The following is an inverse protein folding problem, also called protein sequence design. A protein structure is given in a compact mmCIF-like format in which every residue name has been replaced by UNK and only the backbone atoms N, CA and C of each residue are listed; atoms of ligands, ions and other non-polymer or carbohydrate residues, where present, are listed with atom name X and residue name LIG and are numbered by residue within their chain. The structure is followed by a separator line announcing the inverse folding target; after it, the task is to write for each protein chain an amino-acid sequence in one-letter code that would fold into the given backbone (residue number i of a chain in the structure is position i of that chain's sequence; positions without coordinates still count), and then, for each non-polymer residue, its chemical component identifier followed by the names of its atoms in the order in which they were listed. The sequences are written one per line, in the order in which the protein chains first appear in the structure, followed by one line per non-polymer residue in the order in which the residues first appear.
data_IF_057332248950
#
_entry.id   IF_057332248950
#
_cell.length_a   1.000
_cell.length_b   1.000
_cell.length_c   1.000
_cell.angle_alpha   90.00
_cell.angle_beta   90.00
_cell.angle_gamma   90.00
#
_symmetry.space_group_name_H-M   'P 1'
#
loop_
_entity.id
_entity.type
_entity.pdbx_description
1 polymer ?
#
# COMPACT_ATOMS: atom_id res chain seq x y z
N UNK A 1 -19.97 -2.59 19.50
CA UNK A 1 -20.10 -1.43 18.94
C UNK A 1 -19.82 -1.61 17.51
N UNK A 2 -20.54 -1.84 16.40
CA UNK A 2 -20.21 -1.50 14.71
C UNK A 2 -19.13 -0.54 15.02
N UNK A 3 -18.21 -0.64 14.06
CA UNK A 3 -17.10 0.37 13.32
C UNK A 3 -17.63 1.36 12.60
N UNK A 4 -17.98 2.53 12.77
CA UNK A 4 -18.61 3.51 12.08
C UNK A 4 -17.92 3.07 10.46
N UNK A 5 -19.24 3.17 9.66
CA UNK A 5 -18.34 2.81 8.17
C UNK A 5 -17.87 4.33 7.07
N UNK A 6 -17.06 3.95 6.92
CA UNK A 6 -15.95 4.77 6.21
C UNK A 6 -17.18 5.30 5.04
N UNK A 7 -17.49 6.66 5.15
CA UNK A 7 -18.26 7.60 4.47
C UNK A 7 -17.73 7.27 2.69
N UNK A 8 -18.78 7.41 1.60
CA UNK A 8 -18.39 6.55 0.61
C UNK A 8 -17.25 7.93 -0.66
N UNK A 9 -17.60 9.28 0.15
CA UNK A 9 -17.21 10.29 -0.47
C UNK A 9 -15.24 10.39 -0.26
N UNK A 10 -15.27 9.76 1.07
CA UNK A 10 -13.87 10.07 1.71
C UNK A 10 -12.62 8.77 0.88
N UNK A 11 -14.11 7.58 0.92
CA UNK A 11 -13.27 6.63 -0.31
C UNK A 11 -13.02 7.14 -1.59
N UNK A 12 -13.93 7.56 -1.95
CA UNK A 12 -13.66 8.50 -3.37
C UNK A 12 -12.41 9.18 -3.99
N UNK A 13 -12.07 10.17 -2.40
CA UNK A 13 -11.32 10.56 -2.51
C UNK A 13 -9.98 9.92 -2.45
N UNK A 14 -9.57 9.28 -1.60
CA UNK A 14 -8.90 8.41 -1.31
C UNK A 14 -8.30 7.32 -2.51
N UNK A 15 -9.32 7.24 -3.19
CA UNK A 15 -9.24 6.34 -4.64
C UNK A 15 -8.11 7.34 -5.87
N UNK A 16 -8.73 8.88 -5.49
CA UNK A 16 -8.11 9.94 -6.51
C UNK A 16 -6.57 10.23 -6.41
N UNK A 17 -6.52 10.62 -4.85
CA UNK A 17 -5.26 10.90 -3.91
C UNK A 17 -4.28 9.48 -4.48
N UNK A 18 -4.34 8.26 -4.06
CA UNK A 18 -3.91 6.64 -4.22
C UNK A 18 -3.74 7.04 -5.85
N UNK A 19 -4.69 7.37 -6.24
CA UNK A 19 -3.92 7.42 -8.36
C UNK A 19 -2.68 8.50 -8.39
N UNK A 20 -3.11 10.03 -7.53
CA UNK A 20 -1.89 10.91 -8.33
C UNK A 20 -0.73 10.64 -7.05
N UNK A 21 -0.79 9.50 -6.07
CA UNK A 21 0.55 9.07 -5.63
C UNK A 21 1.37 8.04 -6.44
N UNK A 22 0.79 7.16 -7.34
CA UNK A 22 0.56 6.18 -8.25
C UNK A 22 1.77 7.12 -9.31
N UNK A 23 1.02 8.38 -9.94
CA UNK A 23 1.83 9.06 -10.58
C UNK A 23 2.99 9.83 -10.10
N UNK A 24 3.19 10.43 -9.18
CA UNK A 24 3.98 10.80 -8.86
C UNK A 24 5.21 9.95 -8.37
N UNK A 25 4.82 8.75 -7.37
CA UNK A 25 5.98 7.95 -6.99
C UNK A 25 6.32 7.14 -8.37
N UNK A 26 5.90 7.63 -9.45
CA UNK A 26 6.24 6.74 -10.97
C UNK A 26 7.35 7.50 -11.13
N UNK A 27 7.24 8.95 -11.54
CA UNK A 27 7.87 10.14 -12.01
C UNK A 27 9.30 10.11 -10.92
N UNK A 28 9.37 10.48 -9.35
CA UNK A 28 10.43 9.76 -8.77
C UNK A 28 10.74 9.21 -9.07
N UNK A 29 10.49 8.07 -9.49
CA UNK A 29 11.36 6.56 -9.20
C UNK A 29 11.81 6.88 -10.55
N UNK A 30 11.70 7.01 -11.41
CA UNK A 30 12.44 7.22 -13.03
C UNK A 30 12.95 8.47 -12.97
N UNK A 31 13.14 9.52 -12.31
CA UNK A 31 14.03 10.95 -11.98
C UNK A 31 15.12 10.06 -11.40
N UNK A 32 14.90 9.15 -10.03
CA UNK A 32 16.11 8.57 -9.74
C UNK A 32 16.85 7.57 -10.33
N UNK A 33 16.23 6.91 -10.99
CA UNK A 33 16.89 6.16 -12.19
C UNK A 33 18.13 6.71 -13.50
N UNK A 34 17.80 7.88 -13.36
CA UNK A 34 18.22 8.77 -14.30
C UNK A 34 19.38 9.09 -13.76
N UNK A 35 19.25 9.36 -12.73
CA UNK A 35 20.29 10.24 -11.69
C UNK A 35 20.02 11.59 -11.76
N UNK A 36 19.01 12.37 -11.95
CA UNK A 36 18.20 13.49 -11.48
C UNK A 36 17.84 13.31 -10.00
N UNK A 37 18.95 14.42 -9.66
CA UNK A 37 18.97 14.14 -8.31
C UNK A 37 17.70 15.37 -7.72
N UNK A 38 16.53 15.24 -8.08
CA UNK A 38 15.43 15.53 -7.39
C UNK A 38 14.86 15.76 -5.77
N UNK A 39 15.44 17.11 -4.91
CA UNK A 39 15.66 16.63 -3.51
C UNK A 39 14.73 15.70 -2.94
N UNK A 40 14.81 15.23 -1.79
CA UNK A 40 14.73 14.30 -0.51
C UNK A 40 13.09 15.11 -0.19
N UNK A 41 12.99 16.13 -0.79
CA UNK A 41 11.99 16.71 0.64
C UNK A 41 10.73 16.80 -0.65
N UNK A 42 10.58 16.37 -2.00
CA UNK A 42 10.02 15.96 -2.96
C UNK A 42 9.51 14.36 -2.50
N UNK A 43 10.44 13.09 -2.47
CA UNK A 43 9.66 12.15 -1.55
C UNK A 43 9.02 12.01 0.10
N UNK A 44 9.33 12.82 0.58
CA UNK A 44 8.43 13.22 2.04
C UNK A 44 7.23 13.85 1.99
N UNK A 45 7.37 14.86 0.76
CA UNK A 45 5.67 15.72 0.53
C UNK A 45 4.87 14.74 -0.30
N UNK A 46 5.65 13.92 -0.78
CA UNK A 46 4.48 12.26 -1.87
C UNK A 46 4.19 11.69 -0.63
N UNK A 47 4.78 11.47 0.70
CA UNK A 47 4.64 10.44 1.71
C UNK A 47 3.88 10.93 2.60
N UNK A 48 3.73 11.89 2.69
CA UNK A 48 2.73 13.18 3.53
C UNK A 48 1.47 12.71 2.94
N UNK A 49 1.44 13.01 1.38
CA UNK A 49 -0.23 12.74 0.66
C UNK A 49 -0.46 11.49 0.43
N UNK A 50 0.14 10.34 0.38
CA UNK A 50 -0.01 8.99 0.89
C UNK A 50 -0.50 8.42 1.57
N UNK A 51 0.01 8.39 2.83
CA UNK A 51 -0.59 8.24 4.12
C UNK A 51 -1.63 9.03 4.24
N UNK A 52 -2.69 10.04 3.60
CA UNK A 52 -4.05 10.36 3.90
C UNK A 52 -4.59 9.68 2.68
N UNK A 53 -4.46 9.20 1.89
CA UNK A 53 -4.95 8.52 1.06
C UNK A 53 -4.89 7.22 1.71
N UNK A 54 -4.39 6.01 2.16
CA UNK A 54 -4.42 4.95 3.14
C UNK A 54 -5.17 4.44 4.05
N UNK A 55 -5.40 5.15 5.14
CA UNK A 55 -6.40 5.44 6.30
C UNK A 55 -7.73 5.16 5.95
N UNK A 56 -8.44 5.88 5.02
CA UNK A 56 -9.61 5.12 4.26
C UNK A 56 -9.88 4.14 3.95
N UNK A 57 -8.78 3.34 3.29
CA UNK A 57 -8.84 2.52 2.56
C UNK A 57 -8.80 1.05 3.24
N UNK A 58 -7.87 1.52 4.31
CA UNK A 58 -7.30 -0.04 5.44
C UNK A 58 -8.91 0.52 6.17
N UNK A 59 -9.01 1.30 6.58
CA UNK A 59 -10.42 1.39 7.33
C UNK A 59 -11.59 0.56 6.98
N UNK A 60 -11.66 0.52 5.80
CA UNK A 60 -12.94 0.15 4.91
C UNK A 60 -12.67 -1.25 4.67
N UNK A 61 -11.06 -1.71 4.22
CA UNK A 61 -11.00 -3.14 4.40
C UNK A 61 -10.88 -3.97 5.86
N UNK A 62 -10.43 -3.46 6.89
CA UNK A 62 -11.01 -3.89 7.86
C UNK A 62 -12.28 -4.00 8.11
N UNK A 63 -13.17 -3.21 8.15
CA UNK A 63 -14.71 -3.09 8.18
C UNK A 63 -14.82 -4.48 7.46
N UNK A 64 -14.46 -4.61 6.04
CA UNK A 64 -15.06 -5.57 5.20
C UNK A 64 -13.88 -6.82 5.45
N UNK A 65 -13.04 -6.69 6.39
CA UNK A 65 -12.18 -8.30 6.50
C UNK A 65 -13.47 -9.08 7.90
N UNK A 66 -13.72 -7.44 8.90
CA UNK A 66 -14.43 -7.93 10.14
C UNK A 66 -16.32 -8.82 10.23
N UNK A 67 -16.58 -8.13 8.09
CA UNK A 67 -18.01 -8.48 8.41
C UNK A 67 -17.84 -9.84 7.88
N UNK A 68 -16.48 -10.51 6.76
CA UNK A 68 -16.50 -11.12 5.88
C UNK A 68 -15.56 -12.41 6.68
N UNK A 69 -14.75 -11.96 7.81
CA UNK A 69 -13.76 -12.49 8.06
C UNK A 69 -13.45 -12.91 9.62
N UNK A 70 -14.70 -12.11 10.39
CA UNK A 70 -14.47 -11.82 11.65
C UNK A 70 -15.13 -13.11 12.31
N UNK A 71 -15.99 -14.05 11.41
CA UNK A 71 -15.96 -15.20 11.97
C UNK A 71 -15.31 -16.28 12.09
N UNK A 72 -14.14 -15.72 11.54
CA UNK A 72 -12.95 -16.92 11.35
C UNK A 72 -11.35 -16.77 11.85
N UNK A 73 -11.12 -15.93 12.43
CA UNK A 73 -10.54 -15.31 13.64
C UNK A 73 -10.68 -14.95 14.76
N UNK A 74 -12.18 -15.67 14.92
CA UNK A 74 -12.23 -15.30 16.62
C UNK A 74 -11.62 -16.82 17.44
N UNK A 75 -10.21 -16.93 17.52
CA UNK A 75 -9.28 -17.15 18.28
C UNK A 75 -8.20 -16.68 18.89
N UNK A 76 -8.85 -15.77 20.11
CA UNK A 76 -8.13 -15.00 20.56
C UNK A 76 -7.02 -15.91 21.56
N UNK A 77 -5.51 -15.58 20.93
CA UNK A 77 -4.60 -15.81 21.78
C UNK A 77 -3.50 -15.90 21.33
N UNK A 78 -2.71 -14.28 21.95
CA UNK A 78 -1.67 -14.17 21.93
C UNK A 78 -1.23 -12.80 21.25
N UNK A 79 -0.25 -11.85 21.63
CA UNK A 79 0.06 -10.87 20.60
C UNK A 79 1.67 -11.05 20.76
N UNK A 80 2.25 -11.94 19.37
CA UNK A 80 3.33 -12.12 19.45
C UNK A 80 3.99 -11.12 17.99
N UNK A 81 4.90 -9.84 18.18
CA UNK A 81 5.36 -9.33 17.04
C UNK A 81 5.59 -10.09 15.75
N UNK A 82 6.40 -11.08 16.34
CA UNK A 82 7.01 -11.91 14.92
C UNK A 82 5.92 -12.62 14.32
N UNK A 83 4.62 -12.72 14.85
CA UNK A 83 3.77 -13.16 14.33
C UNK A 83 2.52 -12.44 13.06
N UNK A 84 3.20 -11.04 12.74
CA UNK A 84 3.02 -9.84 11.95
C UNK A 84 3.15 -10.32 10.93
N UNK A 85 4.53 -10.83 10.29
CA UNK A 85 4.47 -11.03 9.02
C UNK A 85 3.65 -12.63 8.09
N UNK A 86 3.32 -13.54 9.18
CA UNK A 86 2.49 -14.69 8.39
C UNK A 86 0.58 -13.57 8.45
N UNK A 87 0.45 -13.00 9.67
CA UNK A 87 -0.89 -12.45 9.55
C UNK A 87 -0.81 -11.63 8.49
N UNK A 88 0.02 -10.43 7.77
CA UNK A 88 0.73 -9.88 6.79
C UNK A 88 0.59 -10.60 5.08
N UNK A 89 0.42 -11.38 5.51
CA UNK A 89 0.96 -12.53 3.94
C UNK A 89 -0.56 -13.03 4.22
N UNK A 90 -1.22 -13.33 4.62
CA UNK A 90 -2.78 -13.85 4.94
C UNK A 90 -3.93 -12.78 5.15
N UNK A 91 -3.49 -11.54 5.39
CA UNK A 91 -4.17 -10.63 4.80
C UNK A 91 -3.92 -10.49 3.32
N UNK A 92 -2.85 -10.21 3.11
CA UNK A 92 -2.18 -10.16 1.81
C UNK A 92 -2.98 -11.20 0.68
N UNK A 93 -2.70 -12.02 1.32
CA UNK A 93 -3.42 -13.20 0.16
C UNK A 93 -4.89 -13.27 0.42
N UNK A 94 -5.85 -12.89 1.35
CA UNK A 94 -7.17 -12.86 1.43
C UNK A 94 -7.57 -11.40 0.87
N UNK A 95 -6.79 -11.06 0.81
CA UNK A 95 -7.03 -9.43 -0.58
C UNK A 95 -7.02 -9.38 -1.33
N UNK A 96 -5.97 -10.34 -2.05
CA UNK A 96 -5.91 -10.92 -3.42
C UNK A 96 -7.06 -11.33 -3.57
N UNK A 97 -7.82 -12.27 -2.85
CA UNK A 97 -8.94 -12.83 -3.28
C UNK A 97 -9.90 -11.96 -4.44
N UNK A 98 -9.78 -10.59 -3.55
CA UNK A 98 -10.84 -9.34 -3.83
C UNK A 98 -10.89 -8.71 -5.60
N UNK A 99 -9.35 -8.71 -5.72
CA UNK A 99 -8.89 -8.49 -6.89
C UNK A 99 -9.45 -9.49 -8.42
N UNK A 100 -9.84 -8.76 -9.51
CA UNK A 100 -10.19 -10.17 -10.72
C UNK A 100 -8.38 -10.20 -11.06
N UNK A 101 -8.40 -11.55 -11.64
CA UNK A 101 -7.25 -11.94 -11.86
C UNK A 101 -6.10 -10.84 -12.49
N UNK A 102 -6.42 -9.76 -13.31
CA UNK A 102 -5.88 -9.44 -14.12
C UNK A 102 -4.91 -8.16 -13.28
N UNK A 103 -5.47 -7.74 -12.25
CA UNK A 103 -5.44 -6.80 -11.38
C UNK A 103 -4.24 -7.73 -10.34
N UNK A 104 -4.17 -9.11 -10.11
CA UNK A 104 -4.09 -10.18 -8.98
C UNK A 104 -2.47 -9.78 -9.68
N UNK A 105 -2.05 -10.03 -11.03
CA UNK A 105 -1.19 -10.61 -11.65
C UNK A 105 0.05 -9.35 -11.45
N UNK A 106 -1.09 -7.27 -12.19
CA UNK A 106 -0.46 -6.07 -11.97
C UNK A 106 0.20 -6.12 -10.40
N UNK A 107 -0.58 -6.46 -9.49
CA UNK A 107 -0.31 -6.15 -7.81
C UNK A 107 1.23 -6.89 -7.54
N UNK A 108 0.54 -8.36 -7.76
CA UNK A 108 2.47 -9.36 -7.50
C UNK A 108 3.19 -8.90 -8.72
N UNK A 109 3.25 -8.23 -9.84
CA UNK A 109 4.84 -7.61 -10.30
C UNK A 109 5.14 -6.37 -9.19
N UNK A 110 4.10 -5.70 -8.98
CA UNK A 110 3.94 -4.42 -8.17
C UNK A 110 4.98 -4.25 -6.70
N UNK A 111 4.30 -5.57 -6.52
CA UNK A 111 4.82 -6.13 -5.19
C UNK A 111 6.60 -6.79 -5.25
N UNK A 112 6.45 -7.35 -6.12
CA UNK A 112 7.94 -8.33 -6.78
C UNK A 112 8.87 -6.97 -6.98
N UNK A 113 8.61 -6.11 -7.48
CA UNK A 113 9.40 -5.05 -7.68
C UNK A 113 9.83 -4.10 -6.68
N UNK A 114 9.18 -4.00 -5.93
CA UNK A 114 9.27 -3.21 -4.55
C UNK A 114 10.20 -3.82 -3.78
N UNK A 115 9.79 -5.47 -3.91
CA UNK A 115 10.87 -5.94 -3.10
C UNK A 115 12.21 -6.42 -3.66
N UNK A 116 12.65 -6.41 -5.20
CA UNK A 116 13.74 -5.80 -5.57
C UNK A 116 14.68 -4.68 -4.60
N UNK A 117 13.99 -3.41 -4.88
CA UNK A 117 14.18 -2.15 -4.73
C UNK A 117 14.00 -2.31 -3.01
N UNK A 118 14.00 -2.91 -2.16
CA UNK A 118 14.16 -3.08 -0.84
C UNK A 118 15.17 -3.69 -0.90
N UNK A 119 15.48 -4.92 -0.83
CA UNK A 119 17.17 -5.80 -0.70
C UNK A 119 17.71 -5.02 -1.55
N UNK A 120 17.62 -4.56 -2.18
CA UNK A 120 18.80 -3.59 -3.11
C UNK A 120 19.61 -2.00 -2.00
N UNK A 121 18.18 -1.27 -1.61
CA UNK A 121 18.51 -0.62 -0.81
C UNK A 121 18.98 -0.60 0.27
N UNK A 122 18.31 -1.96 1.28
CA UNK A 122 19.37 -2.27 1.69
C UNK A 122 20.57 -2.72 2.28
N UNK A 123 20.71 -3.53 0.84
CA UNK A 123 22.46 -3.74 0.35
C UNK A 123 23.24 -2.79 0.27
N UNK A 124 22.92 -1.45 -0.39
CA UNK A 124 23.43 -0.35 -0.21
C UNK A 124 23.65 0.48 1.17
N UNK A 125 22.62 0.66 1.93
CA UNK A 125 22.79 1.25 3.29
C UNK A 125 23.66 -0.28 3.88
N UNK A 126 23.98 -1.33 3.94
CA UNK A 126 24.84 -1.71 4.52
C UNK A 126 26.55 -2.09 4.09
N UNK A 127 26.42 -1.40 2.87
CA UNK A 127 27.69 -1.39 1.95
C UNK A 127 28.11 0.05 2.58
N UNK A 128 27.55 0.87 2.31
CA UNK A 128 27.70 2.23 2.60
C UNK A 128 27.57 3.01 3.70
N UNK A 129 27.73 2.20 4.90
CA UNK A 129 27.42 2.90 6.24
C UNK A 129 27.16 4.37 6.18
N UNK A 130 27.96 5.26 5.55
CA UNK A 130 28.00 6.50 5.91
C UNK A 130 27.35 7.53 5.13
N UNK A 131 26.58 6.92 4.13
CA UNK A 131 25.99 7.45 3.04
C UNK A 131 24.33 8.10 3.99
N UNK A 132 24.09 9.14 4.12
CA UNK A 132 23.18 9.46 4.99
C UNK A 132 21.68 9.49 4.15
N UNK A 133 21.10 8.57 4.29
CA UNK A 133 19.21 8.41 4.15
C UNK A 133 19.04 6.96 3.41
N UNK A 134 18.05 7.14 3.06
CA UNK A 134 17.11 5.95 2.82
C UNK A 134 17.71 6.19 1.09
N UNK A 135 17.93 4.92 0.42
CA UNK A 135 18.12 5.20 -0.94
C UNK A 135 16.98 5.60 -1.70
N UNK A 136 16.74 6.98 -2.65
CA UNK A 136 15.53 7.17 -3.27
C UNK A 136 14.60 6.21 -3.80
N UNK A 137 15.46 5.49 -4.51
CA UNK A 137 14.80 4.54 -5.40
C UNK A 137 14.08 3.40 -4.70
N UNK A 138 14.43 2.88 -3.64
CA UNK A 138 13.98 2.47 -2.43
C UNK A 138 12.62 2.82 -2.23
N UNK A 139 12.84 3.83 -1.56
CA UNK A 139 11.67 4.98 -1.06
C UNK A 139 10.63 5.05 -2.17
N UNK A 140 11.03 5.34 -2.77
CA UNK A 140 9.85 5.86 -4.50
C UNK A 140 9.57 4.07 -5.09
N UNK A 141 10.25 2.93 -4.99
CA UNK A 141 9.12 1.96 -5.25
C UNK A 141 8.10 1.48 -4.08
N UNK A 142 8.58 1.82 -2.53
CA UNK A 142 7.21 1.38 -1.37
C UNK A 142 6.55 2.12 -2.34
N UNK A 143 6.60 3.67 -2.43
CA UNK A 143 5.36 4.34 -2.52
C UNK A 143 3.96 4.07 -3.62
N UNK A 144 5.20 3.53 -4.32
CA UNK A 144 4.67 3.04 -5.49
C UNK A 144 3.55 2.07 -5.38
N UNK A 145 4.36 1.26 -4.93
CA UNK A 145 3.14 -0.40 -4.13
C UNK A 145 2.12 0.10 -3.18
N UNK A 146 2.65 1.15 -2.39
CA UNK A 146 1.64 1.52 -1.14
C UNK A 146 0.23 2.42 -2.21
N UNK A 147 0.69 2.94 -3.18
CA UNK A 147 -0.38 4.03 -3.97
C UNK A 147 -1.24 2.99 -4.73
N UNK A 148 -0.68 1.81 -5.29
CA UNK A 148 -1.14 1.08 -6.02
C UNK A 148 -1.95 0.27 -5.52
N UNK A 149 -1.76 0.16 -4.24
CA UNK A 149 -2.76 -0.88 -3.71
C UNK A 149 -4.05 0.18 -3.04
N UNK A 150 -3.92 0.90 -2.55
CA UNK A 150 -5.01 1.70 -2.08
C UNK A 150 -5.82 2.24 -3.67
N UNK A 151 -4.90 2.07 -4.73
CA UNK A 151 -5.89 2.55 -5.51
C UNK A 151 -6.60 1.38 -6.25
N UNK A 152 -6.13 0.20 -6.50
CA UNK A 152 -7.13 -0.78 -7.11
C UNK A 152 -8.14 -1.47 -5.66
N UNK A 153 -7.45 -1.04 -4.51
CA UNK A 153 -8.64 -1.73 -3.18
C UNK A 153 -9.76 -0.54 -3.48
N UNK A 154 -9.31 0.45 -3.18
CA UNK A 154 -10.08 1.69 -3.22
C UNK A 154 -11.45 1.50 -4.43
N UNK A 155 -10.92 1.54 -5.37
CA UNK A 155 -11.97 1.10 -6.09
C UNK A 155 -12.76 -0.53 -6.52
N UNK A 156 -12.23 -1.45 -6.02
CA UNK A 156 -13.10 -2.23 -6.18
C UNK A 156 -13.78 -2.44 -4.72
N UNK A 157 -13.65 -1.58 -3.54
CA UNK A 157 -14.53 -2.09 -2.32
C UNK A 157 -15.50 -0.27 -3.08
N UNK A 158 -15.15 0.61 -3.34
CA UNK A 158 -16.65 1.44 -4.05
C UNK A 158 -17.66 0.29 -5.13
N UNK A 159 -16.98 -0.25 -6.31
CA UNK A 159 -17.43 -1.24 -7.01
C UNK A 159 -18.80 -1.94 -5.89
N UNK A 160 -18.31 -2.29 -5.59
CA UNK A 160 -19.14 -3.63 -4.29
C UNK A 160 -20.30 -2.41 -3.63
N UNK A 161 -19.65 -1.20 -2.90
CA UNK A 161 -21.04 -0.42 -2.63
C UNK A 161 -21.86 -0.27 -2.89
N UNK A 162 -21.18 -0.19 -4.57
CA UNK A 162 -22.61 0.55 -5.73
C UNK A 162 -23.51 -0.70 -6.04
N UNK A 163 -22.76 -1.72 -6.05
CA UNK A 163 -23.49 -3.30 -6.50
C UNK A 163 -24.76 -3.93 -5.29
N UNK A 164 -24.59 -3.15 -4.06
CA UNK A 164 -25.36 -3.49 -2.74
C UNK A 164 -26.35 -2.30 -2.31
N UNK A 165 -26.48 -1.25 -2.96
CA UNK A 165 -27.16 -0.13 -2.94
C UNK A 165 -28.48 -0.19 -4.34
#
# INVERSE_FOLDING_TARGET
MPSPSVPTHLLKAAVALAAAGVLASLGVHVASLNGLAGSTALGLTVSVWIGASFAPVIGALIQRSEKEIGPLVSDESTPNPFEFLPRALQLNGWMLRFLPIRERIVFGLLLAYTAVWMVRGIANVVSEPDAAGFPLPMVSAFWLYFSGFSMLFGRRLLALRSADA
#
